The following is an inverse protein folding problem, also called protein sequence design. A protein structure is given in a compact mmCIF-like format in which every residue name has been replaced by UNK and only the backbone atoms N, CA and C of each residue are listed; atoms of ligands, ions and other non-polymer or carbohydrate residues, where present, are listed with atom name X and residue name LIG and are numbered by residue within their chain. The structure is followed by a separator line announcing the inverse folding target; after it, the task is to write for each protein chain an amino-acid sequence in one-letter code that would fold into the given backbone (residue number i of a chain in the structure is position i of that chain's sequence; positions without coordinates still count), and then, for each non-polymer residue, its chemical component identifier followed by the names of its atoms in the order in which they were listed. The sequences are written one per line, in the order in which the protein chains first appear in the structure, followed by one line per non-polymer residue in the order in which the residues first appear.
data_IF_161823986666
#
_entry.id   IF_161823986666
#
_cell.length_a   1.000
_cell.length_b   1.000
_cell.length_c   1.000
_cell.angle_alpha   90.00
_cell.angle_beta   90.00
_cell.angle_gamma   90.00
#
_symmetry.space_group_name_H-M   'P 1'
#
loop_
_entity.id
_entity.type
_entity.pdbx_description
1 polymer ?
#
# COMPACT_ATOMS: atom_id res chain seq x y z
N UNK A 1 3.77 23.93 -10.76
CA UNK A 1 4.66 23.43 -10.00
C UNK A 1 4.90 22.21 -9.82
N UNK A 2 5.89 21.60 -10.65
CA UNK A 2 5.71 20.03 -9.98
C UNK A 2 6.35 20.05 -8.53
N UNK A 3 6.02 19.34 -7.72
CA UNK A 3 6.23 19.03 -6.29
C UNK A 3 7.43 18.35 -6.27
N UNK A 4 8.80 19.02 -5.80
CA UNK A 4 9.96 17.51 -6.05
C UNK A 4 9.63 16.62 -4.93
N UNK A 5 9.96 15.53 -5.60
CA UNK A 5 9.58 14.10 -4.90
C UNK A 5 10.86 14.49 -3.44
N UNK A 6 10.68 13.78 -2.50
CA UNK A 6 11.59 13.91 -1.13
C UNK A 6 12.28 13.03 -1.04
N UNK A 7 13.16 12.28 -0.56
CA UNK A 7 13.63 11.40 -0.17
C UNK A 7 13.84 11.25 1.36
N UNK A 8 13.71 10.65 1.91
CA UNK A 8 13.71 10.06 3.62
C UNK A 8 14.76 9.42 3.39
N UNK A 9 16.07 9.95 4.03
CA UNK A 9 17.31 8.96 4.28
C UNK A 9 17.08 8.65 5.76
N UNK A 10 17.04 7.16 5.56
CA UNK A 10 17.33 6.63 7.16
C UNK A 10 18.22 5.53 7.34
N UNK A 11 19.57 6.23 8.15
CA UNK A 11 20.74 5.31 8.15
C UNK A 11 21.10 6.18 9.56
N UNK A 12 21.58 4.91 10.38
CA UNK A 12 22.34 5.18 11.63
C UNK A 12 24.07 6.29 11.47
N UNK A 13 24.39 5.25 10.03
CA UNK A 13 25.37 6.20 10.28
C UNK A 13 25.34 7.87 9.28
N UNK A 14 26.26 8.89 10.37
CA UNK A 14 26.10 9.67 9.38
C UNK A 14 26.74 10.36 8.74
N UNK A 15 27.62 9.91 8.43
CA UNK A 15 28.58 9.91 7.15
C UNK A 15 28.23 9.30 5.69
N UNK A 16 27.40 8.37 5.86
CA UNK A 16 26.64 7.64 4.62
C UNK A 16 25.55 8.33 4.97
N UNK A 17 24.70 8.73 5.43
CA UNK A 17 23.27 9.88 5.66
C UNK A 17 23.99 11.09 4.78
N UNK A 18 24.91 11.87 4.85
CA UNK A 18 25.48 12.92 4.60
C UNK A 18 25.93 12.64 2.61
N UNK A 19 26.58 11.71 2.62
CA UNK A 19 26.62 11.19 0.87
C UNK A 19 25.59 10.86 0.54
N UNK A 20 24.28 10.44 1.23
CA UNK A 20 23.56 10.19 0.13
C UNK A 20 22.30 11.65 0.21
N UNK A 21 22.18 12.40 1.11
CA UNK A 21 21.90 13.42 0.75
C UNK A 21 21.89 14.69 -0.08
N UNK A 22 23.39 14.80 -0.23
CA UNK A 22 24.35 15.13 -1.25
C UNK A 22 24.23 14.20 -2.73
N UNK A 23 23.97 13.03 -2.83
CA UNK A 23 23.60 12.34 -3.95
C UNK A 23 22.27 12.78 -4.40
N UNK A 24 21.49 12.61 -3.28
CA UNK A 24 19.95 12.89 -3.57
C UNK A 24 19.93 14.77 -4.08
N UNK A 25 20.64 15.57 -3.58
CA UNK A 25 20.25 16.60 -3.73
C UNK A 25 21.26 16.82 -5.55
N UNK A 26 22.39 16.29 -5.57
CA UNK A 26 22.67 16.14 -7.09
C UNK A 26 21.82 15.85 -8.13
N UNK A 27 21.49 14.61 -7.76
CA UNK A 27 20.15 14.12 -8.44
C UNK A 27 18.94 14.95 -8.67
N UNK A 28 19.24 16.13 -8.00
CA UNK A 28 17.57 17.25 -8.26
C UNK A 28 16.26 17.02 -7.20
N UNK A 29 16.90 15.90 -6.37
CA UNK A 29 15.98 16.02 -4.88
C UNK A 29 16.27 16.84 -3.82
N UNK A 30 15.05 16.84 -3.15
CA UNK A 30 15.35 17.05 -1.52
C UNK A 30 15.33 15.89 -0.90
N UNK A 31 16.07 16.34 0.17
CA UNK A 31 16.59 15.07 0.96
C UNK A 31 16.46 15.75 2.20
N UNK A 32 16.03 14.33 3.01
CA UNK A 32 15.39 14.34 4.31
C UNK A 32 16.18 13.73 5.42
N UNK A 33 16.98 13.76 6.49
CA UNK A 33 17.86 12.70 6.94
C UNK A 33 17.12 12.20 7.98
N UNK A 34 17.12 11.19 8.79
CA UNK A 34 16.97 10.71 9.86
C UNK A 34 18.05 9.54 10.55
N UNK A 35 18.19 9.79 11.77
CA UNK A 35 19.60 9.01 12.28
C UNK A 35 19.12 7.48 12.97
N UNK A 36 17.66 7.17 12.83
CA UNK A 36 17.05 6.09 13.35
C UNK A 36 15.20 6.28 12.93
N UNK A 37 14.88 5.03 13.31
CA UNK A 37 13.06 4.66 13.12
C UNK A 37 12.31 5.48 13.96
N UNK A 38 12.94 5.77 14.60
CA UNK A 38 11.61 6.56 15.88
C UNK A 38 11.82 7.94 15.79
N UNK A 39 13.21 8.91 14.89
CA UNK A 39 13.11 10.20 14.50
C UNK A 39 11.67 10.40 13.33
N UNK A 40 12.14 9.56 12.28
CA UNK A 40 11.48 8.81 10.89
C UNK A 40 9.84 8.95 11.16
N UNK A 41 9.47 8.40 12.48
CA UNK A 41 8.11 8.37 13.01
C UNK A 41 7.67 9.11 13.99
N UNK A 42 8.13 10.03 14.58
CA UNK A 42 7.86 10.68 15.38
C UNK A 42 7.24 11.69 14.36
N UNK A 43 8.46 12.51 13.14
CA UNK A 43 8.07 13.49 12.51
C UNK A 43 7.63 12.54 11.23
N UNK A 44 5.86 11.96 11.16
CA UNK A 44 5.77 10.90 9.62
C UNK A 44 5.61 11.67 8.75
N UNK A 45 6.40 11.44 7.92
CA UNK A 45 6.00 12.12 6.44
C UNK A 45 4.68 12.17 5.55
N UNK A 46 4.44 13.36 4.95
CA UNK A 46 3.07 12.81 3.87
C UNK A 46 3.23 12.51 3.05
N UNK A 47 4.39 12.87 2.28
CA UNK A 47 4.88 11.91 0.72
C UNK A 47 6.76 11.69 0.99
N UNK A 48 6.68 11.60 -0.20
CA UNK A 48 8.35 11.15 -0.78
C UNK A 48 8.21 9.48 -0.53
N UNK A 49 9.59 9.39 -0.87
CA UNK A 49 10.22 7.60 -0.41
C UNK A 49 11.37 7.80 0.45
N UNK A 50 10.97 6.66 1.20
CA UNK A 50 11.75 6.39 2.24
C UNK A 50 13.19 5.33 1.67
N UNK A 51 14.83 5.90 2.10
CA UNK A 51 15.71 5.41 1.65
C UNK A 51 16.20 4.70 2.85
N UNK A 52 15.98 3.55 3.35
CA UNK A 52 16.45 2.81 4.20
C UNK A 52 17.87 1.92 4.53
N UNK A 53 18.16 2.20 4.99
CA UNK A 53 20.14 1.29 4.99
C UNK A 53 19.82 0.06 5.44
N UNK A 54 19.82 -1.78 4.67
CA UNK A 54 19.66 -2.63 5.23
C UNK A 54 20.37 -3.56 5.46
N UNK A 55 21.22 -3.61 6.88
CA UNK A 55 22.31 -4.18 7.44
C UNK A 55 22.14 -5.79 7.15
N UNK A 56 23.22 -6.49 7.30
CA UNK A 56 22.67 -8.03 7.06
C UNK A 56 21.81 -8.40 7.90
N UNK A 57 20.87 -9.18 7.89
CA UNK A 57 20.01 -9.69 8.91
C UNK A 57 18.59 -8.60 9.37
N UNK A 58 19.07 -7.49 9.10
CA UNK A 58 18.09 -6.54 9.65
C UNK A 58 16.80 -6.58 8.94
N UNK A 59 16.08 -6.01 9.72
CA UNK A 59 14.49 -5.97 9.56
C UNK A 59 13.56 -4.57 9.18
N UNK A 60 15.00 -3.68 8.90
CA UNK A 60 14.66 -2.59 8.96
C UNK A 60 13.37 -2.03 8.01
N UNK A 61 12.95 -2.60 6.72
CA UNK A 61 12.16 -2.38 6.03
C UNK A 61 10.65 -2.60 6.33
N UNK A 62 10.78 -3.94 7.15
CA UNK A 62 9.52 -4.33 8.06
C UNK A 62 8.68 -3.38 8.94
N UNK A 63 10.12 -3.20 9.76
CA UNK A 63 9.88 -2.13 10.67
C UNK A 63 9.45 -0.83 10.42
N UNK A 64 9.62 -0.18 9.05
CA UNK A 64 9.67 1.07 8.95
C UNK A 64 8.09 1.19 8.13
N UNK A 65 7.26 -0.13 7.43
CA UNK A 65 6.28 0.11 6.86
C UNK A 65 5.34 -0.67 7.62
N UNK A 66 6.03 -1.54 8.97
CA UNK A 66 4.87 -1.55 10.10
C UNK A 66 4.55 -0.57 10.77
N UNK A 67 5.66 1.06 11.45
CA UNK A 67 5.79 1.83 12.01
C UNK A 67 4.76 2.87 11.06
N UNK A 68 4.48 2.95 9.75
CA UNK A 68 4.14 3.88 9.47
C UNK A 68 2.27 3.58 9.23
N UNK A 69 2.46 1.90 9.31
CA UNK A 69 0.95 1.86 9.05
C UNK A 69 0.19 1.88 10.35
N UNK A 70 0.47 1.63 11.53
CA UNK A 70 0.12 2.02 12.78
C UNK A 70 -0.04 3.22 12.87
N UNK A 71 0.65 4.64 12.10
CA UNK A 71 0.67 5.92 12.12
C UNK A 71 -0.99 6.12 10.78
N UNK A 72 -1.26 5.06 10.37
CA UNK A 72 -2.19 5.17 9.32
C UNK A 72 -1.20 6.13 7.89
N UNK A 73 -0.21 6.27 7.90
CA UNK A 73 0.64 6.48 6.45
C UNK A 73 1.32 5.16 5.71
N UNK A 74 1.65 5.57 4.81
CA UNK A 74 2.56 4.47 4.00
C UNK A 74 3.09 5.65 3.15
N UNK A 75 4.54 4.90 2.73
CA UNK A 75 5.70 5.79 1.70
C UNK A 75 5.93 4.46 1.26
N UNK A 76 6.72 4.40 -0.03
CA UNK A 76 7.39 3.85 -1.12
C UNK A 76 8.80 3.12 -0.20
N UNK A 77 9.04 2.39 0.51
CA UNK A 77 10.40 2.22 0.92
C UNK A 77 11.51 1.60 -0.75
N UNK A 78 12.82 2.26 -0.54
CA UNK A 78 13.84 1.58 -1.05
C UNK A 78 14.90 1.07 -0.02
N UNK A 79 15.43 0.06 -0.11
CA UNK A 79 16.29 -0.38 0.87
C UNK A 79 17.45 -0.29 -0.37
N UNK A 80 18.64 0.38 0.84
CA UNK A 80 20.18 0.56 0.52
C UNK A 80 21.17 -0.99 1.44
N UNK A 81 22.17 -1.19 0.61
CA UNK A 81 23.42 -2.15 1.36
C UNK A 81 24.47 -1.50 0.49
N UNK A 82 25.75 -1.69 1.34
CA UNK A 82 26.86 -1.77 0.94
C UNK A 82 27.71 -3.27 0.50
N UNK A 83 26.39 -3.99 1.14
CA UNK A 83 26.92 -5.65 0.94
C UNK A 83 25.75 -6.21 0.73
N UNK A 84 25.04 -6.23 -0.50
CA UNK A 84 23.61 -6.96 -0.66
C UNK A 84 23.71 -8.47 -0.63
N UNK A 85 23.14 -8.96 0.15
CA UNK A 85 23.52 -10.95 0.38
C UNK A 85 21.74 -11.36 -0.44
N UNK A 86 22.07 -12.17 -1.39
CA UNK A 86 20.58 -12.31 -1.84
C UNK A 86 18.98 -12.53 -0.64
N UNK A 87 19.51 -13.47 0.61
CA UNK A 87 18.44 -13.80 1.42
C UNK A 87 18.35 -12.13 2.00
N UNK A 88 18.49 -10.88 2.35
CA UNK A 88 18.21 -9.37 2.68
C UNK A 88 17.96 -9.32 1.34
N UNK A 89 17.64 -9.13 0.15
CA UNK A 89 16.73 -8.68 -0.74
C UNK A 89 15.55 -9.53 -0.77
N UNK A 90 16.12 -10.20 -0.73
CA UNK A 90 14.53 -11.42 -0.81
C UNK A 90 13.51 -10.88 0.24
N UNK A 91 14.07 -10.77 1.93
CA UNK A 91 13.55 -10.40 2.47
C UNK A 91 12.83 -9.30 2.64
N UNK A 92 13.53 -8.04 2.30
CA UNK A 92 12.90 -7.03 2.12
C UNK A 92 12.14 -6.44 1.09
N UNK A 93 12.22 -7.58 -0.16
CA UNK A 93 11.27 -7.08 -1.16
C UNK A 93 10.23 -7.89 -0.58
N UNK A 94 9.96 -9.22 0.12
CA UNK A 94 8.69 -9.92 0.86
C UNK A 94 8.24 -8.79 1.71
N UNK A 95 9.15 -8.17 2.74
CA UNK A 95 8.38 -7.09 3.84
C UNK A 95 8.24 -5.99 2.67
N UNK A 96 7.79 -5.74 1.53
CA UNK A 96 7.49 -4.63 0.84
C UNK A 96 8.12 -3.61 0.37
N UNK A 97 9.94 -3.52 0.45
CA UNK A 97 10.54 -2.86 -0.43
C UNK A 97 10.06 -2.88 -1.86
N UNK A 98 9.51 -1.48 -2.34
CA UNK A 98 9.84 -1.50 -3.93
C UNK A 98 10.65 -1.61 -4.82
N UNK A 99 12.61 -1.17 -4.20
CA UNK A 99 13.34 -1.38 -4.55
C UNK A 99 14.39 -1.95 -3.79
N UNK A 100 15.63 -2.48 -4.26
CA UNK A 100 16.88 -2.51 -3.56
C UNK A 100 18.05 -2.14 -3.99
N UNK A 101 19.10 -1.09 -3.68
CA UNK A 101 20.12 -0.92 -4.36
C UNK A 101 20.93 -0.88 -3.70
N UNK A 102 22.64 -1.69 -4.31
CA UNK A 102 23.70 -1.37 -4.07
C UNK A 102 24.41 0.03 -3.72
N UNK A 103 25.39 -0.16 -2.94
CA UNK A 103 25.85 1.12 -2.34
C UNK A 103 27.43 0.90 -2.61
N UNK A 104 28.58 1.51 -3.53
CA UNK A 104 28.03 3.25 -3.51
C UNK A 104 27.15 3.74 -4.54
N UNK A 105 26.50 4.30 -4.62
CA UNK A 105 25.32 4.49 -5.88
C UNK A 105 25.87 6.13 -6.73
N UNK A 106 25.50 6.01 -7.69
CA UNK A 106 25.87 7.31 -8.41
C UNK A 106 24.17 7.67 -8.91
N UNK A 107 24.46 8.82 -9.51
CA UNK A 107 23.24 9.92 -9.88
C UNK A 107 22.01 9.20 -10.57
N UNK A 108 22.81 8.43 -11.79
CA UNK A 108 22.33 8.04 -12.86
C UNK A 108 21.49 7.09 -12.82
N UNK A 109 21.94 5.93 -11.95
CA UNK A 109 21.15 4.82 -11.05
C UNK A 109 20.41 5.11 -9.94
N UNK A 110 20.47 6.06 -9.13
CA UNK A 110 19.25 6.35 -8.58
C UNK A 110 18.06 7.49 -9.37
N UNK A 111 17.93 7.99 -9.99
CA UNK A 111 17.10 8.73 -10.90
C UNK A 111 16.14 7.79 -11.37
N UNK A 112 16.77 6.37 -11.79
CA UNK A 112 16.31 5.75 -12.48
C UNK A 112 15.54 4.62 -11.69
N UNK A 113 15.67 4.83 -10.13
CA UNK A 113 15.27 3.19 -9.65
C UNK A 113 14.14 4.71 -8.58
N UNK A 114 14.50 5.82 -8.54
CA UNK A 114 13.14 6.69 -8.02
C UNK A 114 12.30 6.96 -8.89
N UNK A 115 12.70 6.60 -10.23
CA UNK A 115 11.63 6.97 -11.61
C UNK A 115 10.23 5.67 -11.57
N UNK A 116 11.05 4.50 -11.31
CA UNK A 116 10.68 3.02 -11.63
C UNK A 116 9.97 3.29 -9.74
N UNK A 117 10.56 3.54 -9.19
CA UNK A 117 9.38 3.10 -7.87
C UNK A 117 8.26 4.78 -7.26
N UNK A 118 8.59 5.95 -7.97
CA UNK A 118 7.55 6.50 -8.17
C UNK A 118 6.28 6.05 -9.26
N UNK A 119 6.18 5.35 -10.48
CA UNK A 119 5.59 4.24 -11.11
C UNK A 119 4.60 3.29 -10.61
N UNK A 120 5.60 3.00 -9.70
CA UNK A 120 4.92 1.51 -8.47
C UNK A 120 4.04 2.36 -7.48
N UNK A 121 4.48 3.15 -6.72
CA UNK A 121 3.95 3.96 -5.68
C UNK A 121 2.56 4.61 -6.29
N UNK A 122 3.00 5.17 -7.30
CA UNK A 122 0.79 5.38 -7.81
C UNK A 122 0.55 4.32 -8.34
N UNK A 123 0.96 3.43 -8.59
CA UNK A 123 0.15 2.53 -8.76
C UNK A 123 -0.67 1.28 -7.44
N UNK A 124 0.55 1.39 -6.46
CA UNK A 124 -0.10 0.93 -4.29
C UNK A 124 -1.09 2.21 -4.18
N UNK A 125 -0.92 3.77 -4.38
CA UNK A 125 -1.70 5.14 -4.12
C UNK A 125 -3.20 4.47 -4.32
N UNK A 126 -3.51 4.32 -6.00
CA UNK A 126 -4.53 4.86 -6.19
C UNK A 126 -5.50 3.12 -6.07
N UNK A 127 -4.68 1.59 -5.95
CA UNK A 127 -5.63 0.71 -5.03
C UNK A 127 -5.43 0.98 -3.99
N UNK A 128 -5.13 1.94 -2.71
CA UNK A 128 -5.47 1.64 -1.26
C UNK A 128 -6.53 2.71 -1.42
N UNK A 129 -6.42 3.90 -2.51
CA UNK A 129 -7.80 4.71 -2.51
C UNK A 129 -8.71 3.99 -2.48
N UNK A 130 -8.95 3.36 -4.25
CA UNK A 130 -10.05 2.50 -4.52
C UNK A 130 -10.53 1.37 -2.93
N UNK A 131 -9.33 0.60 -2.50
CA UNK A 131 -10.11 -0.11 -1.31
C UNK A 131 -10.49 0.88 -0.05
N UNK A 132 -9.95 1.88 0.40
CA UNK A 132 -10.75 2.84 1.42
C UNK A 132 -12.05 3.18 0.82
N UNK A 133 -12.32 4.20 -0.76
CA UNK A 133 -13.46 4.52 -0.56
C UNK A 133 -14.80 3.01 -0.99
N UNK A 134 -13.89 1.65 -1.46
CA UNK A 134 -15.02 0.28 -1.27
C UNK A 134 -15.81 0.09 -0.07
N UNK A 135 -14.77 0.42 1.11
CA UNK A 135 -14.96 -0.01 2.40
C UNK A 135 -15.85 1.58 3.04
N UNK A 136 -15.82 2.28 2.80
CA UNK A 136 -16.18 3.63 3.07
C UNK A 136 -18.09 2.87 2.07
N UNK A 137 -17.65 2.52 1.36
CA UNK A 137 -19.48 2.56 0.86
C UNK A 137 -20.21 1.27 1.40
N UNK A 138 -19.66 0.09 1.42
CA UNK A 138 -20.17 -1.05 2.03
C UNK A 138 -19.97 -0.97 3.62
N UNK A 139 -19.52 0.34 4.87
CA UNK A 139 -20.12 0.74 5.61
C UNK A 139 -21.50 0.82 5.66
N UNK A 140 -21.63 1.81 5.03
CA UNK A 140 -23.26 2.66 5.20
C UNK A 140 -24.32 1.08 4.60
N UNK A 141 -23.85 -0.18 4.02
CA UNK A 141 -25.09 -1.70 4.06
C UNK A 141 -25.32 -1.66 5.62
N UNK A 142 -26.45 -1.91 5.97
CA UNK A 142 -27.26 -3.19 6.36
C UNK A 142 -26.64 -4.33 6.59
N UNK A 143 -26.93 -5.28 7.98
CA UNK A 143 -26.17 -6.23 7.88
C UNK A 143 -27.16 -7.36 6.79
N UNK A 144 -27.78 -7.36 6.84
CA UNK A 144 -28.40 -7.85 5.57
C UNK A 144 -28.45 -7.79 3.76
N UNK A 145 -28.18 -6.45 3.94
CA UNK A 145 -27.53 -5.98 2.37
C UNK A 145 -25.76 -6.42 2.56
N UNK A 146 -25.22 -6.84 3.28
CA UNK A 146 -23.83 -7.17 3.42
C UNK A 146 -23.94 -8.51 3.52
N UNK A 147 -24.23 -9.42 3.69
CA UNK A 147 -24.80 -10.61 3.29
C UNK A 147 -25.33 -10.92 1.98
N UNK A 148 -25.84 -10.08 1.65
CA UNK A 148 -26.84 -10.44 0.26
C UNK A 148 -25.13 -10.33 -0.63
N UNK A 149 -24.84 -9.03 -0.40
CA UNK A 149 -22.80 -8.64 -1.47
C UNK A 149 -21.71 -9.99 -1.15
N UNK A 150 -21.97 -10.18 0.28
CA UNK A 150 -21.08 -11.50 0.29
C UNK A 150 -21.41 -12.66 -0.59
N UNK A 151 -22.74 -12.98 -0.14
CA UNK A 151 -23.25 -13.75 -1.10
C UNK A 151 -23.31 -14.14 -2.88
N UNK A 152 -23.59 -12.89 -3.71
CA UNK A 152 -23.27 -12.49 -4.23
C UNK A 152 -21.91 -12.18 -5.21
N UNK A 153 -20.96 -12.30 -3.84
CA UNK A 153 -19.52 -12.09 -4.68
C UNK A 153 -19.00 -13.30 -4.62
N UNK A 154 -19.46 -14.20 -3.63
CA UNK A 154 -19.16 -15.90 -4.27
C UNK A 154 -20.03 -16.85 -5.36
N UNK A 155 -20.43 -15.68 -6.18
CA UNK A 155 -21.40 -16.43 -7.45
C UNK A 155 -22.46 -16.82 -7.14
N UNK A 156 -23.49 -16.61 -5.97
CA UNK A 156 -24.77 -16.95 -5.69
C UNK A 156 -25.51 -16.63 -6.47
N UNK A 157 -26.10 -17.41 -6.88
CA UNK A 157 -27.92 -17.09 -7.50
C UNK A 157 -28.72 -16.61 -6.37
N UNK A 158 -29.61 -15.54 -7.04
CA UNK A 158 -31.21 -14.94 -5.66
C UNK A 158 -31.73 -16.07 -5.09
N UNK A 159 -31.59 -17.38 -6.04
CA UNK A 159 -32.41 -18.53 -5.23
C UNK A 159 -31.81 -19.28 -4.42
N UNK A 160 -30.51 -19.05 -4.75
CA UNK A 160 -29.42 -19.72 -3.43
C UNK A 160 -29.17 -18.78 -2.07
N UNK A 161 -29.17 -17.97 -2.10
CA UNK A 161 -29.35 -16.60 -1.64
C UNK A 161 -29.82 -16.46 -0.49
N UNK A 162 -31.15 -16.75 -0.99
CA UNK A 162 -32.68 -16.65 -0.69
C UNK A 162 -32.81 -18.26 0.52
N UNK A 163 -32.32 -18.92 -0.37
CA UNK A 163 -32.03 -20.13 0.75
C UNK A 163 -31.16 -20.14 1.86
N UNK A 164 -30.13 -19.94 1.33
CA UNK A 164 -28.77 -19.58 2.29
C UNK A 164 -29.30 -18.75 3.99
N UNK A 165 -29.92 -17.56 3.72
CA UNK A 165 -30.23 -16.70 4.24
C UNK A 165 -31.48 -16.67 4.53
N UNK A 166 -33.03 -17.68 4.50
CA UNK A 166 -33.64 -18.15 4.83
C UNK A 166 -34.89 -17.13 5.15
N UNK A 167 -34.49 -16.66 3.72
CA UNK A 167 -35.84 -15.37 3.49
C UNK A 167 -36.50 -15.94 1.83
N UNK A 168 -37.47 -14.93 1.72
CA UNK A 168 -37.91 -15.45 0.26
C UNK A 168 -36.94 -14.71 -1.26
N UNK A 169 -37.10 -14.98 -2.55
CA UNK A 169 -36.57 -14.72 -3.65
C UNK A 169 -36.78 -13.26 -3.36
N UNK A 170 -38.03 -12.68 -3.28
CA UNK A 170 -38.60 -11.85 -2.94
C UNK A 170 -37.81 -10.30 -2.73
N UNK A 171 -37.81 -11.22 -1.55
CA UNK A 171 -36.91 -10.59 -0.32
C UNK A 171 -35.32 -10.05 -0.50
N UNK A 172 -35.01 -11.10 -1.41
CA UNK A 172 -33.13 -11.00 -1.54
C UNK A 172 -33.01 -9.77 -2.60
N UNK A 173 -33.93 -9.74 -3.54
CA UNK A 173 -33.97 -8.36 -4.96
C UNK A 173 -34.41 -7.45 -4.38
N UNK A 174 -35.13 -7.25 -2.83
CA UNK A 174 -35.34 -6.14 -2.47
C UNK A 174 -33.88 -5.31 -1.36
N UNK A 175 -33.20 -6.46 -1.39
CA UNK A 175 -31.97 -6.11 -0.47
C UNK A 175 -31.17 -5.33 -1.30
N UNK A 176 -31.43 -6.54 -2.77
CA UNK A 176 -29.76 -6.40 -3.95
C UNK A 176 -30.47 -4.69 -4.50
N UNK A 177 -31.86 -4.26 -4.98
CA UNK A 177 -31.94 -2.93 -5.26
C UNK A 177 -31.18 -1.98 -4.10
N UNK A 178 -32.01 -2.33 -2.95
CA UNK A 178 -30.99 -1.20 -1.72
C UNK A 178 -29.82 -0.90 -1.54
N UNK A 179 -29.20 -2.35 -1.63
CA UNK A 179 -27.53 -2.40 -1.37
C UNK A 179 -27.10 -1.74 -2.70
N UNK A 180 -27.46 -2.10 -3.96
CA UNK A 180 -27.01 -1.79 -5.40
C UNK A 180 -27.40 -0.12 -5.30
N UNK A 181 -28.00 0.82 -4.72
CA UNK A 181 -28.28 2.10 -4.69
C UNK A 181 -27.23 2.53 -3.60
N UNK A 182 -27.54 2.36 -2.28
CA UNK A 182 -26.18 2.88 -1.27
C UNK A 182 -24.96 2.88 -2.06
N UNK A 183 -24.25 1.76 -2.55
CA UNK A 183 -22.95 1.16 -3.25
C UNK A 183 -22.64 2.35 -4.42
N UNK A 184 -23.83 2.85 -4.99
CA UNK A 184 -24.07 3.32 -6.20
C UNK A 184 -23.46 2.22 -7.32
N UNK A 185 -24.13 1.72 -7.43
CA UNK A 185 -23.76 0.40 -8.60
C UNK A 185 -24.66 0.07 -9.64
N UNK A 186 -24.40 0.06 -10.69
CA UNK A 186 -25.43 0.00 -11.87
C UNK A 186 -25.87 -1.90 -12.24
N UNK A 187 -24.51 -2.55 -11.92
CA UNK A 187 -24.44 -4.11 -12.04
C UNK A 187 -23.59 -4.02 -11.18
N UNK A 188 -24.95 -5.90 -10.91
CA UNK A 188 -23.64 -6.65 -9.85
C UNK A 188 -22.24 -6.88 -10.00
N UNK A 189 -22.01 -6.60 -10.79
CA UNK A 189 -20.52 -6.83 -11.22
C UNK A 189 -19.51 -5.67 -10.82
N UNK A 190 -19.82 -4.66 -10.54
CA UNK A 190 -19.66 -3.28 -9.90
C UNK A 190 -19.48 -3.39 -8.24
N UNK A 191 -20.65 -3.57 -7.94
CA UNK A 191 -21.25 -3.95 -6.37
C UNK A 191 -19.89 -5.54 -5.59
N UNK A 192 -19.68 -6.84 -6.79
CA UNK A 192 -18.67 -7.72 -6.85
C UNK A 192 -17.47 -6.98 -6.85
N UNK A 193 -17.09 -5.96 -7.80
CA UNK A 193 -16.08 -4.96 -7.30
C UNK A 193 -15.66 -4.62 -6.53
N UNK A 194 -16.33 -4.17 -5.80
CA UNK A 194 -15.98 -3.29 -4.58
C UNK A 194 -16.41 -4.04 -3.41
N UNK A 195 -16.87 -5.44 -3.57
CA UNK A 195 -16.50 -6.19 -2.38
C UNK A 195 -14.91 -6.47 -2.24
N UNK A 196 -14.59 -7.11 -3.78
CA UNK A 196 -13.08 -7.37 -4.48
C UNK A 196 -12.22 -6.31 -3.81
N UNK A 197 -12.27 -5.45 -4.41
CA UNK A 197 -11.39 -4.03 -3.52
C UNK A 197 -11.35 -3.93 -2.26
N UNK A 198 -12.24 -3.55 -1.10
CA UNK A 198 -12.61 -3.57 -0.09
C UNK A 198 -12.22 -4.69 0.81
N UNK A 199 -11.76 -5.99 0.76
CA UNK A 199 -11.38 -6.92 1.19
C UNK A 199 -9.57 -6.84 0.94
N UNK A 200 -9.13 -6.46 -0.55
CA UNK A 200 -7.73 -6.87 -0.84
C UNK A 200 -7.57 -8.28 -1.50
N UNK A 201 -6.63 -8.34 -2.43
CA UNK A 201 -6.67 -9.67 -2.90
C UNK A 201 -5.69 -10.81 -2.19
N UNK A 202 -5.62 -10.29 -1.15
CA UNK A 202 -4.61 -11.50 -0.38
C UNK A 202 -5.72 -12.16 0.71
N UNK A 203 -6.78 -11.54 0.85
CA UNK A 203 -8.25 -12.52 1.61
C UNK A 203 -8.84 -13.19 0.69
N UNK A 204 -9.03 -13.05 -0.72
CA UNK A 204 -10.06 -13.88 -1.37
C UNK A 204 -9.26 -15.29 -1.81
N UNK A 205 -8.03 -15.55 -1.20
CA UNK A 205 -6.98 -16.64 -1.71
C UNK A 205 -6.71 -17.67 -0.43
N UNK A 206 -7.36 -17.16 0.73
CA UNK A 206 -7.44 -17.50 2.02
C UNK A 206 -8.98 -18.92 1.83
#
# INVERSE_FOLDING_TARGET
MTERTVLHVLDTDSARRARLARLAFTAGYHAEIYGGLDELLHHTPSGGIVLAHDDPGSDVVARVLGGLADRGSWLPVVALSEAPETTGVVAAVKAGALDYLALPLDVGPLREAIDRVVIEANGHRQQRARAADARQRISRLSMREREVLDRLAAGCSNKAIARELEISPRTVEIHRMKMMGKLGARHAAEAVRLRIEATGLAEIAA
#
